data_IF_751645497248
#
_entry.id   IF_751645497248
#
_cell.length_a   1.000
_cell.length_b   1.000
_cell.length_c   1.000
_cell.angle_alpha   90.00
_cell.angle_beta   90.00
_cell.angle_gamma   90.00
#
_symmetry.space_group_name_H-M   'P 1'
#
loop_
_entity.id
_entity.type
_entity.pdbx_description
1 polymer ?
#
# COMPACT_ATOMS: atom_id res chain seq x y z
N UNK A 1 -9.02 -8.83 3.15
CA UNK A 1 -7.48 -9.44 3.30
C UNK A 1 -6.82 -9.28 3.96
N UNK A 2 -6.18 -10.00 4.74
CA UNK A 2 -5.68 -9.93 6.09
C UNK A 2 -4.04 -9.58 5.82
N UNK A 3 -3.61 -8.66 5.74
CA UNK A 3 -1.67 -9.00 5.54
C UNK A 3 -1.13 -9.77 6.44
N UNK A 4 -0.73 -10.99 5.49
CA UNK A 4 -0.02 -11.84 6.57
C UNK A 4 1.56 -11.52 7.09
N UNK A 5 1.31 -11.27 8.46
CA UNK A 5 2.20 -10.46 9.16
C UNK A 5 3.49 -11.84 8.65
N UNK A 6 4.92 -11.29 8.53
CA UNK A 6 6.53 -11.87 9.00
C UNK A 6 6.53 -12.29 10.32
N UNK A 7 6.67 -13.34 10.41
CA UNK A 7 6.45 -13.19 12.26
C UNK A 7 5.67 -12.55 13.00
N UNK A 8 4.68 -12.11 12.54
CA UNK A 8 3.70 -11.36 13.70
C UNK A 8 3.85 -9.59 13.39
N UNK A 9 4.63 -9.46 12.44
CA UNK A 9 5.30 -7.57 12.06
C UNK A 9 5.12 -8.04 10.62
N UNK A 10 4.92 -6.40 10.33
CA UNK A 10 4.60 -5.62 9.36
C UNK A 10 5.99 -6.02 8.70
N UNK A 11 5.99 -6.05 7.14
CA UNK A 11 7.10 -5.70 6.22
C UNK A 11 7.79 -4.37 6.17
N UNK A 12 8.67 -4.29 6.83
CA UNK A 12 10.02 -2.91 6.42
C UNK A 12 9.19 -1.70 5.78
N UNK A 13 9.19 -1.98 4.62
CA UNK A 13 8.36 -0.98 3.70
C UNK A 13 7.11 -0.32 3.60
N UNK A 14 6.43 -1.58 4.39
CA UNK A 14 4.85 -1.29 4.94
C UNK A 14 5.16 -0.28 6.12
N UNK A 15 5.84 -0.87 7.08
CA UNK A 15 5.53 0.27 8.63
C UNK A 15 6.68 1.42 8.08
N UNK A 16 7.63 1.91 7.45
CA UNK A 16 7.96 3.15 6.71
C UNK A 16 7.33 3.92 6.08
N UNK A 17 6.23 3.40 5.21
CA UNK A 17 4.91 3.73 4.53
C UNK A 17 4.12 4.31 5.38
N UNK A 18 3.58 3.91 7.07
CA UNK A 18 2.78 4.50 7.93
C UNK A 18 3.18 5.34 8.27
N UNK A 19 4.59 5.21 8.62
CA UNK A 19 5.42 5.93 9.88
C UNK A 19 5.48 7.20 8.44
N UNK A 20 5.60 7.65 7.40
CA UNK A 20 6.18 8.57 6.42
C UNK A 20 4.23 8.93 6.53
N UNK A 21 3.24 8.48 6.36
CA UNK A 21 1.99 8.64 5.87
C UNK A 21 1.49 9.49 7.00
N UNK A 22 1.68 9.04 8.49
CA UNK A 22 1.31 9.78 9.43
C UNK A 22 2.40 11.42 9.90
N UNK A 23 3.28 11.01 9.80
CA UNK A 23 4.00 12.42 9.85
C UNK A 23 3.69 12.81 8.55
N UNK A 24 3.51 12.80 7.02
CA UNK A 24 3.15 14.05 6.55
C UNK A 24 1.68 14.47 6.85
N UNK A 25 0.96 13.62 6.88
CA UNK A 25 -0.95 13.86 7.45
C UNK A 25 -0.95 14.12 8.73
N UNK A 26 -0.05 14.61 10.02
CA UNK A 26 0.08 15.30 10.95
C UNK A 26 -0.12 16.91 11.04
N UNK A 27 0.39 17.20 9.81
CA UNK A 27 -0.16 18.80 9.40
C UNK A 27 -0.92 19.20 7.93
N UNK A 28 -2.15 19.98 8.62
CA UNK A 28 -3.40 20.10 7.47
C UNK A 28 -2.85 20.85 6.56
N UNK A 29 -1.95 21.55 6.86
CA UNK A 29 -1.47 22.56 5.63
C UNK A 29 -0.82 21.75 4.01
N UNK A 30 -0.38 20.62 4.96
CA UNK A 30 0.45 20.06 3.84
C UNK A 30 -0.50 18.45 3.14
N UNK A 31 -1.73 18.06 3.84
CA UNK A 31 -2.64 17.31 3.30
C UNK A 31 -3.92 17.29 3.83
N UNK A 32 -4.82 18.00 3.14
CA UNK A 32 -6.92 17.91 3.31
C UNK A 32 -7.11 16.78 3.84
N UNK A 33 -8.18 16.76 4.49
CA UNK A 33 -8.66 15.60 5.00
C UNK A 33 -9.07 15.00 3.97
N UNK A 34 -8.87 13.24 4.17
CA UNK A 34 -9.16 12.46 3.64
C UNK A 34 -8.63 12.33 1.77
N UNK A 35 -7.44 13.31 1.47
CA UNK A 35 -6.75 13.63 1.06
C UNK A 35 -5.23 13.25 1.00
N UNK A 36 -4.64 13.26 0.02
CA UNK A 36 -3.23 12.85 -0.16
C UNK A 36 -3.11 11.06 -0.39
N UNK A 37 -2.18 10.89 -1.19
CA UNK A 37 -1.57 9.24 -1.48
C UNK A 37 -0.51 9.24 -1.27
N UNK A 38 -0.25 7.70 -0.61
CA UNK A 38 1.15 7.20 -0.42
C UNK A 38 0.83 5.74 -1.17
N UNK A 39 2.28 5.47 -1.61
CA UNK A 39 2.27 3.75 -1.82
C UNK A 39 3.53 3.83 -1.77
N UNK A 40 4.01 2.38 -0.99
CA UNK A 40 5.59 1.44 -1.15
C UNK A 40 5.64 0.54 -1.66
N UNK A 41 6.55 0.61 -2.53
CA UNK A 41 6.58 -1.35 -3.40
C UNK A 41 7.44 -2.11 -2.46
N UNK A 42 7.19 -2.94 -2.31
CA UNK A 42 7.65 -3.93 -0.81
C UNK A 42 7.62 -5.41 -1.90
N UNK A 43 8.74 -6.38 -1.67
CA UNK A 43 8.90 -7.74 -2.06
C UNK A 43 8.48 -9.19 -0.89
N UNK A 44 6.80 -9.22 -0.99
CA UNK A 44 6.92 -10.48 -0.27
C UNK A 44 6.90 -11.83 -0.71
N UNK A 45 6.54 -13.04 0.01
CA UNK A 45 6.58 -14.05 -0.25
C UNK A 45 5.04 -14.22 -0.76
N UNK A 46 4.53 -14.50 -2.03
CA UNK A 46 3.38 -15.54 -2.05
C UNK A 46 2.91 -16.13 -1.04
N UNK A 47 1.72 -16.17 -0.58
CA UNK A 47 1.79 -17.74 0.31
C UNK A 47 1.11 -18.79 -0.71
N UNK A 48 0.41 -17.76 -2.02
CA UNK A 48 -0.08 -19.08 -3.41
C UNK A 48 0.64 -20.00 -3.61
N UNK A 49 1.91 -19.51 -3.91
CA UNK A 49 2.96 -19.91 -5.28
C UNK A 49 4.15 -20.01 -4.07
N UNK A 50 4.60 -19.57 -3.10
CA UNK A 50 5.60 -19.74 -2.46
C UNK A 50 6.44 -18.87 -3.22
N UNK A 51 6.75 -17.82 -4.14
CA UNK A 51 7.73 -17.20 -4.91
C UNK A 51 7.73 -16.06 -4.61
N UNK A 52 8.74 -14.78 -4.51
CA UNK A 52 8.62 -13.75 -4.29
C UNK A 52 8.22 -13.06 -5.37
N UNK A 53 6.91 -11.98 -5.00
CA UNK A 53 6.14 -10.88 -5.72
C UNK A 53 6.81 -9.81 -4.69
N UNK A 54 6.32 -8.62 -5.98
CA UNK A 54 6.63 -6.90 -5.93
C UNK A 54 4.74 -6.40 -5.33
N UNK A 55 4.86 -6.25 -4.62
CA UNK A 55 3.60 -5.63 -3.74
C UNK A 55 3.36 -4.20 -4.17
N UNK A 56 2.40 -3.52 -4.88
CA UNK A 56 2.47 -2.18 -4.33
C UNK A 56 1.27 -2.05 -3.20
N UNK A 57 1.92 -1.34 -2.24
CA UNK A 57 0.91 -0.52 -0.94
C UNK A 57 0.54 0.71 -1.24
N UNK A 58 -0.72 0.99 -1.22
CA UNK A 58 -1.12 1.92 -1.80
C UNK A 58 -2.17 2.59 -0.72
N UNK A 59 -2.49 3.90 -0.22
CA UNK A 59 -3.46 4.21 0.46
C UNK A 59 -5.00 3.58 -0.13
N UNK A 60 -5.82 3.36 0.96
CA UNK A 60 -7.23 3.21 0.44
C UNK A 60 -8.17 5.04 0.00
N UNK A 61 -8.93 4.28 -0.56
CA UNK A 61 -10.01 5.43 -0.86
C UNK A 61 -10.54 6.15 0.51
N UNK A 62 -10.59 7.15 0.48
CA UNK A 62 -11.32 8.25 1.99
C UNK A 62 -10.41 7.93 3.19
N UNK A 63 -9.37 6.97 3.70
CA UNK A 63 -8.50 7.20 4.80
C UNK A 63 -7.46 8.32 4.78
N UNK A 64 -7.67 8.72 6.14
CA UNK A 64 -7.15 9.73 6.55
C UNK A 64 -5.42 9.76 6.41
N UNK A 65 -4.03 10.36 5.56
CA UNK A 65 -3.03 10.11 6.01
C UNK A 65 -2.17 10.54 7.68
N UNK A 66 -2.98 10.95 8.32
CA UNK A 66 -2.38 11.51 9.43
C UNK A 66 -2.57 10.42 10.65
N UNK A 67 -3.73 9.60 10.15
CA UNK A 67 -4.36 8.24 10.88
C UNK A 67 -4.06 7.20 10.28
N UNK A 68 -3.53 6.94 9.07
CA UNK A 68 -3.14 5.37 8.29
C UNK A 68 -3.34 4.55 9.27
N UNK A 69 -3.68 3.43 8.91
CA UNK A 69 -3.10 1.64 9.82
C UNK A 69 -2.90 0.67 8.35
N UNK A 70 -2.46 -0.31 8.61
CA UNK A 70 -2.36 -1.19 7.91
C UNK A 70 -3.34 -1.66 7.08
N UNK A 71 -4.41 -1.63 7.75
CA UNK A 71 -5.91 -2.08 7.51
C UNK A 71 -6.22 -0.78 6.97
N UNK A 72 -6.10 -0.12 6.37
CA UNK A 72 -6.50 1.35 5.38
C UNK A 72 -5.86 1.54 4.27
N UNK A 73 -4.48 0.09 4.14
CA UNK A 73 -3.72 -0.48 2.45
C UNK A 73 -4.49 -1.01 1.64
N UNK A 74 -4.47 -0.73 0.66
CA UNK A 74 -4.79 -2.02 -0.48
C UNK A 74 -3.10 -2.44 -1.12
N UNK A 75 -3.04 -3.57 -1.40
CA UNK A 75 -2.22 -4.09 -1.94
C UNK A 75 -2.63 -5.03 -3.02
N UNK A 76 -1.86 -4.52 -4.15
CA UNK A 76 -1.77 -4.74 -5.91
C UNK A 76 -0.46 -5.48 -5.96
N UNK A 77 -0.97 -6.86 -6.94
CA UNK A 77 0.59 -7.30 -7.65
C UNK A 77 0.74 -6.78 -7.97
N UNK A 78 1.73 -6.28 -8.62
CA UNK A 78 2.25 -5.07 -9.47
C UNK A 78 2.57 -5.72 -10.74
N UNK A 79 2.85 -6.93 -10.94
CA UNK A 79 2.92 -7.17 -12.19
C UNK A 79 1.53 -7.42 -13.26
N UNK A 80 0.15 -8.00 -11.86
CA UNK A 80 -0.72 -8.12 -12.64
C UNK A 80 -1.45 -6.22 -12.98
N UNK A 81 -0.98 -5.26 -12.15
CA UNK A 81 -1.07 -4.17 -12.59
C UNK A 81 -0.70 -3.23 -14.06
N UNK A 82 0.95 -3.75 -13.86
CA UNK A 82 1.26 -3.64 -15.38
C UNK A 82 0.67 -4.37 -16.24
N UNK A 83 0.62 -5.58 -16.32
CA UNK A 83 -0.22 -6.62 -17.31
C UNK A 83 -1.32 -6.00 -18.23
N UNK A 84 -2.14 -5.24 -16.82
CA UNK A 84 -3.75 -4.16 -17.92
C UNK A 84 -3.16 -3.71 -18.96
N UNK A 85 -2.30 -3.20 -19.21
CA UNK A 85 -1.79 -2.37 -20.19
C UNK A 85 -1.78 -3.48 -22.07
N UNK A 86 -1.96 -4.71 -21.55
CA UNK A 86 -1.70 -5.57 -22.47
C UNK A 86 -3.32 -6.05 -22.96
N UNK A 87 -3.97 -5.90 -22.15
CA UNK A 87 -5.60 -6.55 -22.22
C UNK A 87 -7.21 -4.82 -22.31
N UNK A 88 -6.45 -4.25 -21.26
CA UNK A 88 -7.30 -3.04 -21.02
C UNK A 88 -7.29 -1.67 -22.41
N UNK A 89 -8.71 -1.82 -23.13
CA UNK A 89 -8.35 -1.38 -24.35
C UNK A 89 -8.88 0.16 -24.44
N UNK A 90 -9.37 0.59 -22.88
CA UNK A 90 -9.35 1.90 -22.58
C UNK A 90 -11.46 1.89 -22.57
N UNK A 91 -11.67 3.00 -22.44
CA UNK A 91 -12.72 3.30 -22.84
C UNK A 91 -12.83 4.50 -23.68
#
# INVERSE_FOLDING_TARGET
>A
MSFQLVNGELPDGVAQLLARSNRFGSDPAVTNYGGGNTSAKVMVTSPASNRPVELLFVKGSGGDLGTLRATGLAAIERDRLVGLDKVYRGV
#
